data_IF_136395211451
#
_entry.id   IF_136395211451
#
_cell.length_a   1.000
_cell.length_b   1.000
_cell.length_c   1.000
_cell.angle_alpha   90.00
_cell.angle_beta   90.00
_cell.angle_gamma   90.00
#
_symmetry.space_group_name_H-M   'P 1'
#
loop_
_entity.id
_entity.type
_entity.pdbx_description
1 polymer ?
#
# COMPACT_ATOMS: atom_id res chain seq x y z
N UNK A 1 -2.69 -22.26 -39.39
CA UNK A 1 -2.12 -21.07 -38.77
C UNK A 1 -3.95 -20.92 -38.24
N UNK A 2 -3.68 -21.05 -37.20
CA UNK A 2 -4.97 -21.32 -36.03
C UNK A 2 -5.55 -19.98 -36.30
N UNK A 3 -7.01 -19.82 -36.70
CA UNK A 3 -7.85 -19.16 -36.65
C UNK A 3 -8.44 -19.08 -35.73
N UNK A 4 -8.46 -17.96 -34.40
CA UNK A 4 -9.31 -18.02 -33.00
C UNK A 4 -10.15 -17.08 -33.82
N UNK A 5 -11.17 -17.52 -33.87
CA UNK A 5 -13.21 -16.75 -34.10
C UNK A 5 -13.11 -15.68 -32.89
N UNK A 6 -13.13 -14.52 -33.29
CA UNK A 6 -13.60 -13.74 -32.29
C UNK A 6 -14.32 -13.86 -30.82
N UNK A 7 -15.54 -14.75 -31.04
CA UNK A 7 -16.05 -15.08 -30.12
C UNK A 7 -15.40 -15.64 -29.29
N UNK A 8 -14.38 -16.47 -29.26
CA UNK A 8 -13.76 -17.54 -28.69
C UNK A 8 -12.61 -16.36 -28.35
N UNK A 9 -11.86 -15.75 -29.11
CA UNK A 9 -10.90 -14.64 -28.72
C UNK A 9 -11.41 -13.84 -27.14
N UNK A 10 -12.53 -12.89 -27.59
CA UNK A 10 -13.79 -12.58 -26.37
C UNK A 10 -13.49 -13.34 -24.94
N UNK A 11 -14.15 -14.85 -25.14
CA UNK A 11 -14.56 -15.58 -24.16
C UNK A 11 -13.12 -15.99 -23.12
N UNK A 12 -12.02 -15.78 -24.14
CA UNK A 12 -10.70 -15.98 -23.29
C UNK A 12 -10.04 -14.71 -22.90
N UNK A 13 -10.68 -13.37 -23.29
CA UNK A 13 -10.51 -12.19 -22.87
C UNK A 13 -11.16 -12.06 -21.45
N UNK A 14 -12.44 -12.34 -21.23
CA UNK A 14 -13.18 -12.57 -20.38
C UNK A 14 -12.96 -13.50 -19.13
N UNK A 15 -12.56 -14.54 -19.58
CA UNK A 15 -11.82 -15.40 -18.27
C UNK A 15 -10.56 -14.95 -18.13
N UNK A 16 -9.68 -14.27 -18.54
CA UNK A 16 -8.64 -13.26 -18.25
C UNK A 16 -8.98 -12.43 -17.28
N UNK A 17 -9.76 -11.50 -17.60
CA UNK A 17 -10.34 -10.17 -16.58
C UNK A 17 -10.92 -10.82 -15.37
N UNK A 18 -11.73 -11.97 -15.08
CA UNK A 18 -12.41 -12.53 -14.48
C UNK A 18 -11.35 -13.33 -13.28
N UNK A 19 -10.02 -13.62 -13.96
CA UNK A 19 -9.13 -13.81 -12.67
C UNK A 19 -8.12 -13.10 -12.63
N UNK A 20 -8.01 -11.90 -13.53
CA UNK A 20 -7.59 -10.66 -13.11
C UNK A 20 -8.21 -9.99 -11.16
N UNK A 21 -9.31 -10.17 -11.82
CA UNK A 21 -10.24 -9.39 -10.09
C UNK A 21 -9.98 -10.28 -9.28
N UNK A 22 -10.20 -11.49 -9.25
CA UNK A 22 -10.01 -12.30 -8.44
C UNK A 22 -8.93 -12.21 -7.94
N UNK A 23 -7.36 -12.36 -8.60
CA UNK A 23 -6.11 -12.24 -7.95
C UNK A 23 -6.63 -10.80 -7.01
N UNK A 24 -6.53 -9.85 -7.28
CA UNK A 24 -6.71 -8.57 -6.59
C UNK A 24 -7.75 -8.93 -5.86
N UNK A 25 -8.66 -9.01 -5.63
CA UNK A 25 -9.76 -9.37 -4.39
C UNK A 25 -8.61 -9.98 -3.47
N UNK A 26 -7.91 -11.12 -3.64
CA UNK A 26 -7.23 -12.13 -2.82
C UNK A 26 -6.22 -11.25 -2.22
N UNK A 27 -5.38 -10.29 -3.17
CA UNK A 27 -4.09 -9.54 -2.44
C UNK A 27 -4.95 -8.75 -1.84
N UNK A 28 -5.96 -7.92 -1.70
CA UNK A 28 -6.13 -7.10 -1.33
C UNK A 28 -6.92 -7.71 0.56
N UNK A 29 -7.04 -8.83 0.05
CA UNK A 29 -7.20 -9.68 1.63
C UNK A 29 -6.67 -10.13 2.34
N UNK A 30 -5.34 -10.32 1.79
CA UNK A 30 -3.61 -10.57 2.22
C UNK A 30 -3.40 -9.28 2.96
N UNK A 31 -3.10 -8.39 2.17
CA UNK A 31 -3.16 -6.98 2.55
C UNK A 31 -3.63 -6.64 4.16
N UNK A 32 -5.03 -6.62 3.99
CA UNK A 32 -5.54 -6.25 4.85
C UNK A 32 -5.49 -7.23 6.27
N UNK A 33 -5.03 -8.90 6.14
CA UNK A 33 -4.58 -9.50 7.45
C UNK A 33 -3.16 -9.34 7.75
N UNK A 34 -2.60 -8.80 6.54
CA UNK A 34 -1.38 -7.88 7.71
C UNK A 34 -1.18 -6.70 8.25
N UNK A 35 -2.44 -5.99 7.86
CA UNK A 35 -2.26 -4.86 8.37
C UNK A 35 -2.71 -3.73 9.69
N UNK A 36 -3.17 -5.16 10.29
CA UNK A 36 -3.35 -4.95 12.24
C UNK A 36 -2.12 -5.43 12.86
N UNK A 37 -1.44 -4.49 13.16
CA UNK A 37 -0.23 -4.55 14.63
C UNK A 37 -0.91 -4.01 15.76
N UNK A 38 -1.05 -4.83 16.38
CA UNK A 38 -1.85 -3.87 17.37
C UNK A 38 -2.92 -3.16 17.73
N UNK A 39 -3.48 -3.07 16.29
CA UNK A 39 -4.67 -2.62 16.45
C UNK A 39 -4.14 -1.33 15.39
N UNK A 40 -2.90 -1.04 15.12
CA UNK A 40 -2.62 0.48 14.11
C UNK A 40 -2.33 -0.12 12.63
N UNK A 41 -2.52 0.69 11.83
CA UNK A 41 -2.91 0.62 10.40
C UNK A 41 -1.22 0.74 9.46
N UNK A 42 -0.66 -0.57 9.55
CA UNK A 42 0.40 -0.69 8.88
C UNK A 42 0.67 -0.09 6.91
N UNK A 43 1.43 0.93 6.67
CA UNK A 43 1.68 1.52 5.82
C UNK A 43 3.05 1.02 5.45
N UNK A 44 3.31 0.72 3.58
CA UNK A 44 4.40 -0.14 3.18
C UNK A 44 5.16 1.07 2.64
N UNK A 45 6.00 0.87 1.87
CA UNK A 45 7.57 1.61 0.93
C UNK A 45 6.04 2.47 0.35
N UNK A 46 5.16 1.90 -0.43
CA UNK A 46 4.55 2.71 -1.81
C UNK A 46 3.95 3.94 -1.14
N UNK A 47 3.01 3.92 0.01
CA UNK A 47 2.06 4.52 1.02
C UNK A 47 3.03 5.46 1.60
N UNK A 48 4.57 5.15 2.17
CA UNK A 48 4.96 5.89 2.44
C UNK A 48 5.82 7.73 1.41
N UNK A 49 5.57 6.87 0.36
CA UNK A 49 6.50 7.22 -1.06
C UNK A 49 5.53 8.22 -1.20
N UNK A 50 4.48 8.02 -1.37
CA UNK A 50 3.28 9.09 -1.39
C UNK A 50 2.93 9.93 -1.24
N UNK A 51 2.86 9.19 0.34
CA UNK A 51 2.72 10.31 2.02
C UNK A 51 3.70 11.35 1.97
N UNK A 52 5.01 11.00 1.85
CA UNK A 52 6.04 12.13 1.92
C UNK A 52 6.21 12.92 0.74
N UNK A 53 5.58 12.46 -0.10
CA UNK A 53 5.86 12.94 -2.02
C UNK A 53 7.43 12.80 -2.07
N UNK A 54 8.14 11.58 -1.78
CA UNK A 54 9.59 10.86 -1.91
C UNK A 54 9.73 9.83 -2.48
N UNK A 55 10.63 9.88 -3.11
CA UNK A 55 10.91 8.75 -4.12
C UNK A 55 11.89 7.51 -2.88
N UNK A 56 11.51 6.33 -3.52
CA UNK A 56 12.09 5.02 -2.03
C UNK A 56 13.46 4.98 -1.91
N UNK A 57 14.31 5.22 -2.85
CA UNK A 57 15.87 5.92 -2.80
C UNK A 57 15.72 7.29 -1.10
N UNK A 58 15.00 8.27 -1.69
CA UNK A 58 15.07 9.26 -0.34
C UNK A 58 14.58 8.41 0.70
N UNK A 59 13.07 7.78 0.89
CA UNK A 59 12.64 6.78 1.89
C UNK A 59 14.22 5.96 2.59
N UNK A 60 14.84 5.37 1.87
CA UNK A 60 15.58 4.31 2.30
C UNK A 60 16.68 4.88 3.27
N UNK A 61 17.28 6.37 2.74
CA UNK A 61 17.78 7.46 2.88
C UNK A 61 17.59 7.99 4.95
N UNK A 62 15.96 7.59 4.71
CA UNK A 62 15.27 8.25 6.04
C UNK A 62 15.55 7.08 7.00
N UNK A 63 15.12 6.43 6.65
CA UNK A 63 15.72 4.63 7.49
C UNK A 63 16.89 4.57 8.22
N UNK A 64 17.74 4.67 7.01
CA UNK A 64 19.51 4.83 7.66
C UNK A 64 19.60 5.89 8.62
N UNK A 65 19.12 6.93 8.26
CA UNK A 65 19.29 8.07 9.12
C UNK A 65 18.18 8.09 10.30
N UNK A 66 17.71 7.16 10.84
CA UNK A 66 16.69 6.50 11.85
C UNK A 66 15.13 7.71 11.87
N UNK A 67 15.18 8.25 10.92
CA UNK A 67 14.11 9.62 10.74
C UNK A 67 12.87 9.59 10.62
N UNK A 68 12.32 7.83 10.53
CA UNK A 68 11.30 7.21 10.40
C UNK A 68 11.02 5.59 11.16
N UNK A 69 10.42 6.06 12.19
CA UNK A 69 10.32 4.27 12.45
C UNK A 69 9.86 3.19 11.62
N UNK A 70 10.53 2.01 11.70
CA UNK A 70 9.99 1.19 10.42
C UNK A 70 10.01 -0.34 10.89
N UNK A 71 9.02 -1.13 10.72
CA UNK A 71 9.09 -2.86 11.10
C UNK A 71 9.12 -3.16 10.18
N UNK A 72 10.03 -4.49 10.13
CA UNK A 72 9.57 -5.57 9.70
C UNK A 72 8.99 -6.99 9.40
N UNK A 73 8.00 -7.42 8.69
CA UNK A 73 7.18 -8.33 8.88
C UNK A 73 7.32 -8.60 7.97
N UNK A 74 7.74 -10.45 7.78
CA UNK A 74 7.74 -11.43 6.99
C UNK A 74 8.67 -10.51 5.49
N UNK A 75 9.81 -10.25 6.05
CA UNK A 75 10.87 -9.66 5.31
C UNK A 75 10.81 -8.22 4.51
N UNK A 76 9.03 -7.59 4.80
CA UNK A 76 8.96 -6.67 4.32
C UNK A 76 8.97 -5.56 5.41
N UNK A 77 9.06 -4.10 4.78
CA UNK A 77 8.74 -3.25 5.89
C UNK A 77 7.83 -2.33 5.62
N UNK A 78 6.90 -2.27 6.82
CA UNK A 78 6.06 -1.69 7.20
C UNK A 78 6.19 -0.09 8.39
N UNK A 79 5.54 0.63 8.24
CA UNK A 79 5.68 1.48 9.20
C UNK A 79 4.25 2.06 9.42
N UNK A 80 3.85 2.02 11.11
CA UNK A 80 2.80 2.17 11.59
C UNK A 80 2.25 3.85 11.50
N UNK A 81 0.86 3.61 11.23
CA UNK A 81 0.20 4.61 10.97
C UNK A 81 0.34 5.86 12.02
N UNK A 82 -0.02 5.53 13.10
CA UNK A 82 0.42 6.65 14.60
C UNK A 82 1.45 7.31 14.54
N UNK A 83 2.69 6.51 14.41
CA UNK A 83 3.92 7.00 14.31
C UNK A 83 4.22 7.98 13.19
N UNK A 84 3.87 7.65 12.33
CA UNK A 84 3.97 8.75 10.63
C UNK A 84 2.61 9.81 11.21
N UNK A 85 1.87 9.84 11.75
CA UNK A 85 1.45 10.65 11.90
C UNK A 85 2.04 11.39 12.65
N UNK A 86 2.60 11.44 13.96
CA UNK A 86 3.26 11.70 15.00
C UNK A 86 4.58 12.40 14.44
N UNK A 87 5.30 12.12 13.60
CA UNK A 87 6.04 12.32 12.54
C UNK A 87 6.27 13.69 11.84
N UNK A 88 5.03 13.56 10.86
CA UNK A 88 4.80 14.80 10.31
C UNK A 88 4.33 16.06 10.88
N UNK A 89 3.79 15.45 12.16
CA UNK A 89 3.15 17.05 13.13
C UNK A 89 4.52 17.09 13.97
N UNK A 90 5.28 16.70 14.20
CA UNK A 90 6.41 17.29 14.76
C UNK A 90 6.86 17.99 13.70
N UNK A 91 6.87 17.70 12.23
CA UNK A 91 7.63 18.49 11.05
C UNK A 91 6.82 20.00 11.20
N UNK A 92 5.80 19.79 11.00
CA UNK A 92 5.37 20.99 10.56
C UNK A 92 4.16 20.92 9.46
N UNK A 93 4.23 19.33 9.08
CA UNK A 93 3.15 19.04 8.03
C UNK A 93 2.22 18.15 8.53
N UNK A 94 0.68 18.70 7.86
CA UNK A 94 -0.31 17.31 8.07
C UNK A 94 -0.27 16.43 7.02
N UNK A 95 -0.77 15.37 7.70
CA UNK A 95 -1.26 14.28 6.72
C UNK A 95 -2.05 14.95 5.50
N UNK A 96 -2.19 14.16 4.34
CA UNK A 96 -3.07 14.52 3.10
C UNK A 96 -4.48 13.91 3.45
N UNK A 97 -5.40 14.46 3.15
CA UNK A 97 -6.67 14.36 3.77
C UNK A 97 -7.05 13.20 2.99
N UNK A 98 -6.48 12.99 1.58
CA UNK A 98 -6.81 11.39 0.62
C UNK A 98 -6.82 9.84 1.80
N UNK A 99 -5.76 10.42 2.53
CA UNK A 99 -4.92 8.97 3.41
C UNK A 99 -5.77 9.08 4.59
N UNK A 100 -6.03 10.20 5.67
CA UNK A 100 -7.00 10.36 7.03
C UNK A 100 -8.33 9.74 6.35
N UNK A 101 -9.04 9.74 4.95
CA UNK A 101 -10.48 9.25 4.61
C UNK A 101 -10.21 7.60 4.21
N UNK A 102 -8.85 7.30 4.11
CA UNK A 102 -8.74 5.49 3.83
C UNK A 102 -8.18 5.32 4.88
N UNK A 103 -7.66 5.69 6.08
CA UNK A 103 -7.27 5.44 7.53
C UNK A 103 -8.32 4.93 8.59
N UNK A 104 -9.35 5.74 8.02
CA UNK A 104 -10.72 5.34 8.75
C UNK A 104 -10.33 6.51 10.23
N UNK A 105 -9.71 7.48 10.35
CA UNK A 105 -9.16 8.02 11.80
C UNK A 105 -10.52 9.60 11.87
N UNK A 106 -11.87 8.76 12.02
CA UNK A 106 -13.20 10.04 12.50
C UNK A 106 -12.49 10.83 14.10
N UNK A 107 -12.58 12.41 13.75
CA UNK A 107 -12.13 13.14 15.06
C UNK A 107 -12.27 12.90 16.57
#
# INVERSE_FOLDING_TARGET
MIQIDRETFQMMLQKIMERFDRIEARLNRMNRQTAALEGDKLLDNQDMCELLGVTKRTLARYRQKKLVTYYMIDGRTYYKASEVEEFLNRKGKVLPAKIKKELDIQP
#
